data_IF_378781280429
#
_entry.id   IF_378781280429
#
_cell.length_a   1.000
_cell.length_b   1.000
_cell.length_c   1.000
_cell.angle_alpha   90.00
_cell.angle_beta   90.00
_cell.angle_gamma   90.00
#
_symmetry.space_group_name_H-M   'P 1'
#
loop_
_entity.id
_entity.type
_entity.pdbx_description
1 polymer ?
#
# COMPACT_ATOMS: atom_id res chain seq x y z
N UNK A 1 -39.91 57.63 42.89
CA UNK A 1 -39.71 56.80 41.85
C UNK A 1 -40.10 55.89 41.50
N UNK A 2 -41.16 55.74 40.58
CA UNK A 2 -42.47 54.57 40.57
C UNK A 2 -41.21 53.08 40.33
N UNK A 3 -41.92 51.84 41.32
CA UNK A 3 -41.65 50.75 41.22
C UNK A 3 -42.06 50.22 39.57
N UNK A 4 -42.92 50.40 39.09
CA UNK A 4 -43.38 49.86 37.40
C UNK A 4 -42.56 50.81 36.92
N UNK A 5 -41.30 51.61 37.05
CA UNK A 5 -40.46 52.41 36.10
C UNK A 5 -39.12 51.42 35.86
N UNK A 6 -39.21 51.15 37.46
CA UNK A 6 -37.65 49.91 37.63
C UNK A 6 -38.16 48.37 36.54
N UNK A 7 -39.28 48.03 36.92
CA UNK A 7 -39.76 46.76 36.50
C UNK A 7 -39.86 46.96 34.88
N UNK A 8 -40.11 47.94 34.04
CA UNK A 8 -39.83 48.10 32.78
C UNK A 8 -39.19 48.28 32.07
N UNK A 9 -37.90 49.22 32.71
CA UNK A 9 -36.62 48.96 32.21
C UNK A 9 -35.70 47.18 32.42
N UNK A 10 -36.26 47.11 33.75
CA UNK A 10 -35.53 45.28 33.68
C UNK A 10 -36.18 44.01 32.53
N UNK A 11 -37.28 44.48 32.25
CA UNK A 11 -37.90 44.18 31.18
C UNK A 11 -37.22 44.45 29.75
N UNK A 12 -37.26 45.11 29.69
CA UNK A 12 -36.32 46.02 28.03
C UNK A 12 -35.21 45.55 28.36
N UNK A 13 -34.28 45.68 29.21
CA UNK A 13 -32.42 45.10 29.18
C UNK A 13 -32.88 43.41 28.88
N UNK A 14 -33.91 42.79 29.42
CA UNK A 14 -33.56 41.40 28.95
C UNK A 14 -33.89 41.46 27.40
N UNK A 15 -35.20 41.66 27.65
CA UNK A 15 -35.51 41.71 25.87
C UNK A 15 -34.58 42.23 24.78
N UNK A 16 -33.74 43.29 25.02
CA UNK A 16 -32.29 43.49 24.17
C UNK A 16 -31.33 42.42 24.50
N UNK A 17 -30.88 41.79 25.60
CA UNK A 17 -29.88 40.89 25.85
C UNK A 17 -31.27 39.57 24.77
N UNK A 18 -31.37 39.47 24.88
CA UNK A 18 -32.17 38.26 24.40
C UNK A 18 -32.14 38.35 22.58
N UNK A 19 -32.62 39.56 22.11
CA UNK A 19 -32.10 39.99 20.74
C UNK A 19 -30.83 40.14 20.45
N UNK A 20 -29.93 40.53 21.07
CA UNK A 20 -28.51 40.32 21.27
C UNK A 20 -27.62 38.98 20.91
N UNK A 21 -28.48 38.01 21.60
CA UNK A 21 -27.93 36.95 21.58
C UNK A 21 -28.29 35.80 20.51
N UNK A 22 -29.82 36.26 20.16
CA UNK A 22 -30.07 35.73 18.43
C UNK A 22 -29.31 36.42 17.31
N UNK A 23 -29.24 37.47 17.12
CA UNK A 23 -28.17 38.12 16.74
C UNK A 23 -27.15 37.82 16.67
N UNK A 24 -26.20 37.18 17.34
CA UNK A 24 -25.01 36.89 17.55
C UNK A 24 -25.35 35.22 17.29
N UNK A 25 -26.33 34.37 17.59
CA UNK A 25 -26.66 33.07 16.72
C UNK A 25 -26.69 33.10 15.68
N UNK A 26 -27.14 33.98 15.33
CA UNK A 26 -27.24 33.96 13.15
C UNK A 26 -26.39 34.58 12.86
N UNK A 27 -25.60 35.56 13.22
CA UNK A 27 -24.03 35.46 12.70
C UNK A 27 -23.19 34.38 12.58
N UNK A 28 -23.00 33.63 13.67
CA UNK A 28 -22.35 32.74 13.96
C UNK A 28 -22.94 31.73 12.75
N UNK A 29 -24.23 31.33 12.76
CA UNK A 29 -24.54 30.59 11.87
C UNK A 29 -24.29 30.59 10.17
N UNK A 30 -24.55 32.00 10.07
CA UNK A 30 -24.34 32.50 8.81
C UNK A 30 -22.71 32.70 8.56
N UNK A 31 -21.98 32.95 9.40
CA UNK A 31 -20.67 32.81 9.13
C UNK A 31 -20.36 31.28 9.08
N UNK A 32 -20.72 30.26 9.68
CA UNK A 32 -20.16 28.98 9.37
C UNK A 32 -20.91 28.07 8.02
N UNK A 33 -22.04 28.60 7.99
CA UNK A 33 -22.90 28.79 5.90
C UNK A 33 -21.85 29.21 5.25
N UNK A 34 -21.24 30.85 5.13
CA UNK A 34 -20.61 31.06 4.24
C UNK A 34 -18.95 30.29 4.46
N UNK A 35 -18.51 29.71 5.55
CA UNK A 35 -17.12 29.49 5.91
C UNK A 35 -17.43 27.82 5.00
N UNK A 36 -18.09 27.29 5.05
CA UNK A 36 -18.91 25.95 4.41
C UNK A 36 -18.83 26.29 3.11
N UNK A 37 -19.57 27.63 2.52
CA UNK A 37 -19.73 27.55 1.12
C UNK A 37 -18.24 28.20 0.13
N UNK A 38 -17.48 28.74 1.14
CA UNK A 38 -16.03 28.94 0.82
C UNK A 38 -14.99 27.86 0.56
N UNK A 39 -15.25 26.80 1.51
CA UNK A 39 -14.70 25.43 1.37
C UNK A 39 -15.26 24.76 0.35
N UNK A 40 -16.29 25.09 0.06
CA UNK A 40 -16.97 24.02 -1.07
C UNK A 40 -16.39 24.70 -2.41
N UNK A 41 -16.46 25.95 -2.35
CA UNK A 41 -15.93 27.20 -3.81
C UNK A 41 -14.66 26.35 -3.92
N UNK A 42 -14.05 26.53 -2.90
CA UNK A 42 -12.27 26.06 -2.65
C UNK A 42 -12.21 24.72 -3.52
N UNK A 43 -13.13 24.07 -2.76
CA UNK A 43 -13.12 22.56 -3.30
C UNK A 43 -13.53 22.34 -4.52
N UNK A 44 -14.81 23.05 -4.98
CA UNK A 44 -14.81 23.25 -6.69
C UNK A 44 -13.54 23.63 -7.57
N UNK A 45 -13.10 24.60 -6.90
CA UNK A 45 -12.03 24.87 -7.37
C UNK A 45 -10.57 24.28 -7.97
N UNK A 46 -10.17 23.83 -6.96
CA UNK A 46 -9.45 22.61 -6.30
C UNK A 46 -9.61 21.36 -7.31
N UNK A 47 -10.42 20.98 -7.62
CA UNK A 47 -11.42 19.78 -7.73
C UNK A 47 -10.95 19.89 -9.68
N UNK A 48 -11.14 21.63 -10.11
CA UNK A 48 -10.89 21.92 -11.44
C UNK A 48 -9.50 21.96 -11.85
N UNK A 49 -8.29 22.13 -10.79
CA UNK A 49 -7.21 22.36 -11.01
C UNK A 49 -6.62 20.66 -11.11
N UNK A 50 -7.01 19.83 -10.28
CA UNK A 50 -7.10 18.19 -10.09
C UNK A 50 -7.19 18.01 -11.64
N UNK A 51 -8.64 18.58 -12.35
CA UNK A 51 -9.21 17.71 -13.20
C UNK A 51 -8.89 19.20 -14.48
N UNK A 52 -8.52 19.90 -14.65
CA UNK A 52 -7.90 20.45 -15.57
C UNK A 52 -7.21 19.70 -16.53
N UNK A 53 -6.78 18.88 -16.46
CA UNK A 53 -5.75 17.47 -17.33
C UNK A 53 -6.56 16.51 -17.56
N UNK A 54 -7.12 15.98 -16.91
CA UNK A 54 -7.66 15.16 -16.95
C UNK A 54 -9.02 14.86 -17.91
N UNK A 55 -8.20 13.83 -18.89
CA UNK A 55 -9.19 13.03 -19.71
C UNK A 55 -10.76 12.48 -19.28
N UNK A 56 -11.58 13.26 -19.66
CA UNK A 56 -13.49 12.95 -19.33
C UNK A 56 -13.71 11.51 -19.60
N UNK A 57 -13.14 11.24 -20.77
CA UNK A 57 -13.60 9.84 -21.38
C UNK A 57 -12.98 8.47 -20.71
N UNK A 58 -11.56 8.63 -20.37
CA UNK A 58 -10.83 7.81 -19.71
C UNK A 58 -11.44 7.87 -18.12
N UNK A 59 -11.65 8.86 -17.48
CA UNK A 59 -12.92 8.41 -16.08
C UNK A 59 -13.84 8.12 -16.42
N UNK A 60 -14.61 8.27 -17.35
CA UNK A 60 -16.29 7.85 -17.54
C UNK A 60 -15.67 5.81 -18.14
N UNK A 61 -14.67 5.82 -18.41
CA UNK A 61 -13.99 4.60 -18.90
C UNK A 61 -13.51 3.85 -17.84
N UNK A 62 -13.16 4.28 -16.92
CA UNK A 62 -12.56 4.38 -15.56
C UNK A 62 -13.71 3.55 -14.73
N UNK A 63 -15.24 4.53 -14.60
CA UNK A 63 -16.12 4.48 -13.88
C UNK A 63 -17.05 2.86 -14.34
N UNK A 64 -16.91 3.18 -15.60
CA UNK A 64 -17.83 1.68 -16.49
C UNK A 64 -17.19 0.40 -16.07
N UNK A 65 -16.00 0.25 -15.75
CA UNK A 65 -15.12 -0.99 -15.01
C UNK A 65 -15.33 -1.14 -14.06
N UNK A 66 -15.34 -0.38 -12.87
CA UNK A 66 -15.12 -0.42 -11.62
C UNK A 66 -16.44 -0.12 -10.68
N UNK A 67 -17.81 -0.21 -11.39
CA UNK A 67 -19.00 -0.15 -11.03
C UNK A 67 -19.64 -1.49 -11.55
N UNK A 68 -19.01 -2.25 -12.50
CA UNK A 68 -19.76 -3.07 -13.18
C UNK A 68 -18.91 -4.00 -13.81
N UNK A 69 -19.08 -5.65 -13.74
CA UNK A 69 -18.40 -6.47 -14.76
C UNK A 69 -18.57 -6.30 -15.82
N UNK A 70 -17.27 -6.14 -16.61
CA UNK A 70 -17.33 -5.87 -17.97
C UNK A 70 -17.76 -6.66 -18.82
N UNK A 71 -18.44 -7.09 -20.25
CA UNK A 71 -18.35 -8.01 -20.79
C UNK A 71 -17.20 -8.35 -21.57
N UNK A 72 -17.09 -9.76 -22.23
CA UNK A 72 -15.85 -10.07 -22.91
C UNK A 72 -15.25 -9.19 -24.24
N UNK A 73 -16.52 -8.35 -24.96
CA UNK A 73 -16.13 -8.14 -26.06
C UNK A 73 -15.28 -6.91 -25.68
N UNK A 74 -16.20 -6.01 -24.30
CA UNK A 74 -15.87 -4.51 -24.26
C UNK A 74 -14.04 -4.92 -23.29
N UNK A 75 -14.33 -5.85 -22.58
CA UNK A 75 -12.87 -6.05 -22.00
C UNK A 75 -11.69 -6.05 -23.20
N UNK A 76 -12.19 -7.22 -24.52
CA UNK A 76 -10.90 -6.87 -25.34
C UNK A 76 -10.82 -5.83 -26.40
N UNK A 77 -11.71 -4.89 -26.35
CA UNK A 77 -11.38 -3.47 -27.01
C UNK A 77 -10.24 -2.90 -26.50
N UNK A 78 -10.04 -3.07 -24.82
CA UNK A 78 -9.23 -2.49 -24.05
C UNK A 78 -8.01 -3.01 -23.59
N UNK A 79 -7.81 -4.20 -24.41
CA UNK A 79 -6.45 -5.10 -23.99
C UNK A 79 -4.99 -4.75 -24.35
N UNK A 80 -5.49 -3.56 -25.50
CA UNK A 80 -4.20 -3.30 -26.18
C UNK A 80 -4.54 -1.58 -26.35
N UNK A 81 -5.63 -1.36 -25.68
CA UNK A 81 -5.67 0.35 -25.64
C UNK A 81 -4.59 0.95 -24.97
N UNK A 82 -4.05 2.40 -25.28
CA UNK A 82 -2.73 2.91 -24.72
C UNK A 82 -3.74 4.17 -24.57
N UNK A 83 -3.92 4.37 -23.57
CA UNK A 83 -4.68 6.15 -23.49
C UNK A 83 -3.61 7.08 -23.54
N UNK A 84 -3.71 8.04 -24.63
CA UNK A 84 -2.85 8.89 -25.16
C UNK A 84 -2.76 9.73 -23.72
N UNK A 85 -3.78 9.96 -23.06
CA UNK A 85 -3.28 10.95 -22.03
C UNK A 85 -3.36 9.94 -20.94
N UNK A 86 -2.72 10.29 -19.84
CA UNK A 86 -2.89 9.51 -18.66
C UNK A 86 -3.06 10.84 -17.50
N UNK A 87 -4.53 9.72 -16.33
CA UNK A 87 -4.86 10.64 -15.49
C UNK A 87 -4.28 12.01 -15.03
N UNK A 88 -2.70 11.55 -14.50
CA UNK A 88 -2.01 12.37 -13.91
C UNK A 88 -0.27 12.80 -14.69
N UNK A 89 -0.13 13.75 -14.55
CA UNK A 89 1.41 13.98 -15.87
C UNK A 89 2.28 13.02 -15.18
N UNK A 90 2.91 12.80 -16.19
CA UNK A 90 3.54 11.25 -16.17
C UNK A 90 5.20 12.04 -15.90
N UNK A 91 6.21 11.35 -15.02
CA UNK A 91 7.36 11.51 -14.82
C UNK A 91 8.24 11.22 -15.92
N UNK A 92 8.79 12.27 -16.67
CA UNK A 92 10.17 12.14 -17.48
C UNK A 92 11.47 12.24 -17.10
N UNK A 93 11.96 13.46 -16.34
CA UNK A 93 12.76 13.54 -15.99
C UNK A 93 12.53 14.71 -14.96
N UNK A 94 14.32 15.02 -14.01
CA UNK A 94 14.18 15.91 -12.94
C UNK A 94 13.67 17.11 -12.93
N UNK A 95 13.39 17.86 -14.37
CA UNK A 95 12.87 18.78 -14.36
C UNK A 95 11.26 18.93 -14.48
N UNK A 96 10.71 17.82 -14.32
CA UNK A 96 9.13 17.61 -14.00
C UNK A 96 8.52 17.33 -12.56
N UNK A 97 9.35 17.22 -11.54
CA UNK A 97 9.24 17.38 -10.34
C UNK A 97 8.26 18.15 -9.83
N UNK A 98 8.25 19.69 -10.01
CA UNK A 98 7.20 20.51 -9.89
C UNK A 98 5.65 20.02 -10.07
N UNK A 99 5.63 20.00 -11.59
CA UNK A 99 4.32 19.42 -12.37
C UNK A 99 3.86 17.90 -12.07
N UNK A 100 4.75 17.17 -11.59
CA UNK A 100 4.74 15.70 -11.11
C UNK A 100 4.39 15.93 -9.57
N UNK A 101 4.69 16.57 -8.92
CA UNK A 101 4.14 16.66 -7.99
C UNK A 101 3.51 17.49 -7.09
N UNK A 102 2.87 18.35 -7.97
CA UNK A 102 1.37 19.73 -7.94
C UNK A 102 0.47 18.56 -7.25
N UNK A 103 -0.18 17.18 -8.09
CA UNK A 103 -1.57 17.02 -7.39
C UNK A 103 -1.17 16.26 -6.05
N UNK A 104 0.19 15.69 -6.15
CA UNK A 104 0.79 15.67 -4.24
C UNK A 104 0.57 15.99 -3.25
N UNK A 105 0.59 17.57 -3.76
CA UNK A 105 0.57 18.96 -3.13
C UNK A 105 -1.02 18.81 -2.30
N UNK A 106 -2.12 18.76 -3.29
CA UNK A 106 -2.97 18.45 -2.59
C UNK A 106 -4.14 16.91 -2.06
N UNK A 107 -3.13 16.19 -2.18
CA UNK A 107 -3.48 14.79 -1.91
C UNK A 107 -2.86 14.15 -0.48
N UNK A 108 -1.98 15.16 -0.39
CA UNK A 108 -1.11 14.82 0.51
C UNK A 108 -1.85 15.53 2.06
N UNK A 109 -2.94 15.04 2.19
CA UNK A 109 -3.24 15.49 3.50
C UNK A 109 -3.01 14.87 4.05
N UNK A 110 -2.02 15.26 6.05
CA UNK A 110 -1.43 14.63 6.79
C UNK A 110 -2.79 14.49 8.00
N UNK A 111 -3.42 13.65 8.21
CA UNK A 111 -4.04 13.65 9.39
C UNK A 111 -3.20 12.90 10.67
N UNK A 112 -3.41 13.54 12.39
CA UNK A 112 -2.70 12.73 13.06
C UNK A 112 -2.22 11.36 13.35
N UNK A 113 -3.28 10.55 12.68
CA UNK A 113 -2.99 8.99 13.35
C UNK A 113 -2.14 8.36 12.02
N UNK A 114 -2.15 9.01 10.73
CA UNK A 114 -0.97 8.66 9.96
C UNK A 114 0.19 9.16 10.33
N UNK A 115 0.04 10.55 10.87
CA UNK A 115 1.93 10.89 11.27
C UNK A 115 1.94 10.23 12.79
N UNK A 116 1.37 9.64 13.05
CA UNK A 116 1.56 8.55 14.06
C UNK A 116 1.84 7.16 14.12
N UNK A 117 1.81 7.17 13.23
CA UNK A 117 1.93 5.77 12.25
C UNK A 117 2.54 5.26 11.10
N UNK A 118 3.69 5.69 10.93
CA UNK A 118 4.92 6.14 10.16
C UNK A 118 4.56 4.38 9.20
N UNK A 119 4.81 4.11 8.03
CA UNK A 119 4.96 3.08 7.51
C UNK A 119 6.34 2.89 6.60
N UNK A 120 6.75 1.63 6.86
CA UNK A 120 8.03 1.41 5.81
C UNK A 120 7.81 0.85 4.27
N UNK A 121 8.53 1.33 3.38
CA UNK A 121 8.18 0.44 1.70
C UNK A 121 9.71 0.46 1.25
N UNK A 122 9.67 -0.83 1.17
CA UNK A 122 10.86 -1.34 0.35
C UNK A 122 10.79 -2.05 -0.91
N UNK A 123 11.35 -1.18 -2.07
CA UNK A 123 11.35 -1.33 -2.99
C UNK A 123 11.94 -2.53 -4.14
N UNK A 124 11.52 -3.16 -4.39
CA UNK A 124 12.60 -4.14 -5.53
C UNK A 124 12.43 -3.92 -7.14
N UNK A 125 13.28 -2.88 -7.72
CA UNK A 125 13.18 -2.26 -8.80
C UNK A 125 13.97 -2.35 -9.99
N UNK A 126 13.47 -2.71 -11.41
CA UNK A 126 14.42 -3.04 -12.31
C UNK A 126 14.09 -2.82 -13.66
N UNK A 127 13.03 -2.19 -14.34
CA UNK A 127 12.23 -1.80 -15.18
C UNK A 127 11.05 -1.17 -15.10
N UNK A 128 10.69 -0.04 -16.17
CA UNK A 128 10.09 0.62 -16.34
C UNK A 128 9.84 1.72 -15.33
N UNK A 129 10.62 3.22 -15.71
CA UNK A 129 10.50 4.10 -14.24
C UNK A 129 9.23 4.53 -14.35
N UNK A 130 8.58 4.81 -15.31
CA UNK A 130 7.07 5.66 -15.27
C UNK A 130 6.31 4.60 -14.66
N UNK A 131 6.11 3.55 -14.17
CA UNK A 131 5.29 2.90 -13.67
C UNK A 131 5.35 2.82 -12.41
N UNK A 132 6.97 3.26 -11.72
CA UNK A 132 7.91 2.57 -10.27
C UNK A 132 7.10 4.62 -10.12
N UNK A 133 7.26 6.17 -10.81
CA UNK A 133 7.21 6.43 -10.37
C UNK A 133 5.70 7.10 -9.83
N UNK A 134 4.43 6.42 -10.35
CA UNK A 134 3.68 6.12 -10.10
C UNK A 134 3.07 5.82 -9.27
N UNK A 135 3.31 4.54 -9.05
CA UNK A 135 3.05 3.94 -7.65
C UNK A 135 4.22 4.36 -6.15
N UNK A 136 4.90 5.04 -6.60
CA UNK A 136 5.73 6.10 -5.51
C UNK A 136 4.89 7.19 -5.04
N UNK A 137 4.31 7.85 -6.61
CA UNK A 137 3.24 8.93 -6.34
C UNK A 137 2.38 8.68 -5.01
N UNK A 138 1.91 7.53 -5.38
CA UNK A 138 0.26 6.66 -4.86
C UNK A 138 0.53 6.65 -3.28
N UNK A 139 2.10 6.49 -2.95
CA UNK A 139 2.51 5.65 -2.15
C UNK A 139 3.01 6.54 -1.04
N UNK A 140 3.52 7.29 -1.60
CA UNK A 140 4.24 8.75 -0.79
C UNK A 140 3.60 9.17 0.54
N UNK A 141 4.04 9.38 1.43
CA UNK A 141 3.89 10.53 2.66
C UNK A 141 5.34 10.96 3.04
N UNK A 142 5.21 12.26 2.98
CA UNK A 142 6.66 12.88 3.95
C UNK A 142 7.14 12.09 5.49
N UNK A 143 6.09 11.34 5.91
CA UNK A 143 6.31 10.59 7.61
C UNK A 143 6.83 9.28 7.32
N UNK A 144 6.75 8.32 5.91
CA UNK A 144 6.77 6.85 5.73
C UNK A 144 8.61 6.84 5.63
N UNK A 145 8.73 6.08 5.62
CA UNK A 145 10.30 5.73 5.42
C UNK A 145 10.16 4.78 3.81
N UNK A 146 11.17 5.10 3.19
CA UNK A 146 11.31 4.20 2.02
C UNK A 146 12.65 3.74 1.36
N UNK A 147 12.56 2.69 1.27
CA UNK A 147 14.21 2.12 0.61
C UNK A 147 14.12 1.20 -1.04
N UNK A 148 14.83 2.19 -1.79
CA UNK A 148 14.64 1.28 -3.39
C UNK A 148 16.19 0.72 -3.41
N UNK A 149 16.27 -0.73 -3.61
CA UNK A 149 17.07 -1.24 -3.76
C UNK A 149 16.92 -1.31 -6.17
N UNK A 150 17.58 -0.77 -6.68
CA UNK A 150 17.67 -1.35 -8.16
C UNK A 150 18.67 -2.06 -8.45
N UNK A 151 18.07 -3.51 -9.08
CA UNK A 151 18.87 -4.48 -9.55
C UNK A 151 20.16 -3.90 -10.12
N UNK A 152 21.35 -4.77 -9.65
CA UNK A 152 22.69 -4.38 -10.56
C UNK A 152 22.76 -4.53 -11.67
N UNK A 153 21.76 -5.86 -11.97
CA UNK A 153 22.07 -5.88 -13.69
C UNK A 153 21.08 -4.80 -14.60
N UNK A 154 20.36 -3.63 -14.02
CA UNK A 154 19.68 -2.43 -14.57
C UNK A 154 20.77 -1.72 -15.58
N UNK A 155 20.96 -0.78 -16.26
CA UNK A 155 21.71 0.10 -17.34
C UNK A 155 21.61 1.22 -16.11
N UNK A 156 22.94 2.21 -16.01
CA UNK A 156 23.40 2.95 -15.81
C UNK A 156 22.18 4.15 -15.29
N UNK A 157 22.03 4.47 -16.33
CA UNK A 157 20.97 5.15 -16.46
C UNK A 157 19.64 5.06 -15.81
N UNK A 158 19.15 3.84 -16.25
CA UNK A 158 18.19 3.50 -15.51
C UNK A 158 17.80 3.52 -13.58
N UNK A 159 19.61 3.32 -12.85
CA UNK A 159 19.95 3.97 -12.20
C UNK A 159 19.93 5.63 -11.78
N UNK A 160 20.22 6.28 -12.64
CA UNK A 160 20.36 7.18 -12.58
C UNK A 160 18.90 7.70 -12.56
N UNK A 161 17.92 7.31 -13.22
CA UNK A 161 16.65 7.76 -13.06
C UNK A 161 16.16 7.67 -11.92
N UNK A 162 16.39 6.47 -11.17
CA UNK A 162 15.33 6.23 -10.32
C UNK A 162 16.12 7.41 -8.91
N UNK A 163 17.38 7.63 -9.14
CA UNK A 163 17.89 8.62 -8.14
C UNK A 163 17.43 10.25 -8.47
N UNK A 164 16.95 10.14 -9.27
CA UNK A 164 16.56 11.59 -10.12
C UNK A 164 14.85 11.56 -9.67
N UNK A 165 14.51 10.55 -9.98
CA UNK A 165 12.65 10.92 -9.65
C UNK A 165 13.20 10.68 -7.64
N UNK A 166 13.67 9.97 -7.12
CA UNK A 166 13.80 10.18 -5.81
C UNK A 166 13.75 11.58 -5.27
N UNK A 167 14.82 12.19 -5.85
CA UNK A 167 14.91 13.96 -5.54
C UNK A 167 13.37 14.53 -5.80
N UNK A 168 12.64 14.21 -6.50
CA UNK A 168 11.76 15.02 -6.86
C UNK A 168 10.80 14.61 -5.32
N UNK A 169 10.85 13.77 -4.53
CA UNK A 169 10.37 13.89 -2.71
C UNK A 169 10.92 14.33 -1.84
N UNK A 170 10.94 13.46 -0.97
CA UNK A 170 11.31 13.95 0.61
C UNK A 170 12.89 13.48 0.95
N UNK A 171 13.14 13.74 1.66
CA UNK A 171 14.96 12.90 2.33
C UNK A 171 14.26 11.64 2.78
N UNK A 172 13.18 11.50 2.90
CA UNK A 172 12.91 9.67 3.76
C UNK A 172 13.09 8.91 2.42
N UNK A 173 13.55 8.93 1.30
CA UNK A 173 13.33 8.02 0.42
C UNK A 173 15.27 7.14 0.21
N UNK A 174 15.62 6.59 0.51
CA UNK A 174 16.65 5.59 0.45
C UNK A 174 17.13 4.97 -0.96
N UNK A 175 18.12 5.00 -1.50
CA UNK A 175 18.23 4.59 -2.49
C UNK A 175 20.09 3.44 -1.96
N UNK A 176 19.84 2.35 -2.22
CA UNK A 176 21.00 1.35 -2.24
C UNK A 176 21.88 1.73 -3.02
N UNK A 177 23.48 1.91 -2.75
CA UNK A 177 24.17 2.47 -3.68
C UNK A 177 24.55 1.30 -4.44
N UNK A 178 24.95 1.79 -5.78
CA UNK A 178 24.94 0.62 -6.90
C UNK A 178 26.19 -0.42 -6.67
N UNK A 179 27.30 0.50 -6.11
CA UNK A 179 28.35 -1.34 -5.72
C UNK A 179 27.80 -2.06 -4.59
N UNK A 180 26.69 -1.84 -3.42
CA UNK A 180 25.98 -2.53 -2.72
C UNK A 180 24.98 -3.38 -3.01
N UNK A 181 24.19 -2.95 -4.41
CA UNK A 181 23.03 -3.44 -5.10
C UNK A 181 23.78 -4.81 -5.11
N UNK A 182 22.28 -6.09 -4.97
CA UNK A 182 22.45 -7.38 -5.87
C UNK A 182 22.22 -7.56 -7.30
N UNK A 183 22.44 -8.35 -7.77
CA UNK A 183 21.74 -8.91 -8.89
C UNK A 183 20.97 -10.02 -8.77
N UNK A 184 19.60 -9.53 -8.65
CA UNK A 184 18.64 -10.07 -8.79
C UNK A 184 18.11 -11.19 -9.61
N UNK A 185 18.01 -12.37 -9.40
CA UNK A 185 17.45 -13.82 -10.35
C UNK A 185 16.33 -14.66 -9.21
N UNK A 186 15.29 -14.59 -10.40
CA UNK A 186 14.41 -14.73 -9.93
C UNK A 186 13.94 -16.79 -9.25
N UNK A 187 13.90 -16.88 -8.69
CA UNK A 187 13.91 -18.16 -7.41
C UNK A 187 15.07 -18.36 -7.11
N UNK A 188 16.01 -17.64 -6.61
CA UNK A 188 17.04 -17.26 -6.24
C UNK A 188 16.99 -16.59 -4.69
N UNK A 189 17.95 -16.86 -3.81
CA UNK A 189 18.16 -15.63 -2.67
C UNK A 189 18.36 -14.57 -2.98
N UNK A 190 19.01 -13.98 -3.53
CA UNK A 190 19.27 -12.58 -4.33
C UNK A 190 17.58 -11.95 -4.58
N UNK A 191 16.71 -12.32 -4.74
CA UNK A 191 14.95 -11.80 -4.17
C UNK A 191 15.49 -11.56 -3.02
N UNK A 192 15.30 -12.94 -1.85
CA UNK A 192 15.12 -12.08 -0.58
C UNK A 192 16.66 -10.72 0.13
N UNK A 193 17.62 -11.04 -0.39
CA UNK A 193 18.69 -10.08 0.16
C UNK A 193 18.46 -8.91 -0.31
N UNK A 194 18.01 -8.94 -1.75
CA UNK A 194 17.44 -7.22 -1.92
C UNK A 194 16.53 -6.74 -0.96
N UNK A 195 15.90 -7.44 -0.51
CA UNK A 195 14.42 -6.98 0.76
C UNK A 195 15.87 -6.42 1.81
N UNK A 196 16.21 -8.20 1.79
CA UNK A 196 16.86 -7.63 3.47
C UNK A 196 17.71 -6.28 3.39
N UNK A 197 18.65 -6.45 2.76
CA UNK A 197 19.29 -5.19 2.36
C UNK A 197 18.25 -3.66 3.10
N UNK A 198 17.40 -3.82 2.24
CA UNK A 198 16.58 -2.26 2.70
C UNK A 198 16.16 -2.61 3.74
N UNK A 199 15.78 -3.38 4.70
CA UNK A 199 15.06 -3.37 5.80
C UNK A 199 16.17 -3.21 6.79
N UNK A 200 17.80 -3.38 6.52
CA UNK A 200 18.60 -3.16 7.06
C UNK A 200 18.77 -1.94 7.51
N UNK A 201 19.01 -0.95 6.03
CA UNK A 201 18.83 0.30 6.32
C UNK A 201 18.02 1.12 6.63
N UNK A 202 16.79 0.65 6.55
CA UNK A 202 15.67 1.07 6.91
C UNK A 202 15.23 1.01 8.62
N UNK A 203 16.13 -0.09 9.41
CA UNK A 203 16.40 -0.12 10.74
C UNK A 203 17.02 0.58 11.11
N UNK A 204 18.35 1.12 10.97
CA UNK A 204 19.16 2.28 10.87
C UNK A 204 18.65 3.57 11.08
N UNK A 205 17.52 3.79 10.43
CA UNK A 205 17.21 5.47 9.97
C UNK A 205 16.55 5.26 11.69
N UNK A 206 17.14 6.47 12.11
CA UNK A 206 16.78 7.02 13.87
C UNK A 206 15.68 8.01 13.67
N UNK A 207 15.68 8.66 12.34
CA UNK A 207 14.55 9.61 12.34
C UNK A 207 13.46 9.15 11.96
N UNK A 208 12.65 8.34 11.13
CA UNK A 208 11.29 7.72 11.34
C UNK A 208 11.13 6.60 11.98
N UNK A 209 10.32 6.35 12.58
CA UNK A 209 10.33 5.18 13.40
C UNK A 209 8.82 4.12 13.05
N UNK A 210 9.36 3.77 11.72
CA UNK A 210 8.18 3.46 11.09
C UNK A 210 8.08 1.63 11.90
N UNK A 211 6.37 1.21 12.23
CA UNK A 211 5.51 0.51 12.18
C UNK A 211 5.79 -1.06 11.84
N UNK A 212 5.26 -0.87 10.58
CA UNK A 212 4.98 -1.91 9.69
C UNK A 212 5.86 -1.52 8.21
N UNK A 213 6.94 -2.81 7.52
CA UNK A 213 7.62 -2.44 6.54
C UNK A 213 6.52 -3.62 5.81
N UNK A 214 6.61 -3.16 4.23
CA UNK A 214 6.25 -3.76 3.52
C UNK A 214 7.11 -3.82 2.30
N UNK A 215 6.83 -5.33 1.41
CA UNK A 215 8.27 -4.64 0.17
C UNK A 215 7.08 -4.92 -1.14
N UNK A 216 7.87 -4.01 -1.82
CA UNK A 216 7.50 -3.57 -3.00
C UNK A 216 7.70 -3.99 -4.34
N UNK A 217 7.49 -4.34 -5.68
CA UNK A 217 7.74 -4.39 -6.82
C UNK A 217 7.02 -3.38 -7.94
N UNK A 218 7.43 -3.56 -8.77
CA UNK A 218 6.61 -2.03 -9.84
C UNK A 218 6.07 -2.66 -10.79
N UNK A 219 5.24 -3.87 -10.51
CA UNK A 219 4.38 -4.90 -11.23
C UNK A 219 2.78 -5.15 -10.73
N UNK A 220 2.52 -4.07 -9.42
CA UNK A 220 1.44 -3.94 -8.66
C UNK A 220 0.93 -2.38 -8.23
N UNK A 221 -0.14 -2.45 -8.07
CA UNK A 221 -1.17 -0.99 -7.09
C UNK A 221 -1.59 -1.75 -6.00
N UNK A 222 -1.78 -0.56 -5.22
CA UNK A 222 -2.28 -0.20 -3.81
C UNK A 222 -4.24 -0.57 -4.27
N UNK A 223 -4.33 -1.56 -3.07
CA UNK A 223 -6.06 -1.26 -3.13
C UNK A 223 -6.41 -0.93 -1.64
N UNK A 224 -5.37 0.09 -1.39
CA UNK A 224 -6.17 0.37 0.26
C UNK A 224 -4.96 1.93 0.05
N UNK A 225 -5.81 3.12 0.55
CA UNK A 225 -4.80 4.07 0.55
C UNK A 225 -4.13 4.42 1.76
N UNK A 226 -2.93 5.02 1.90
CA UNK A 226 -1.78 5.32 3.32
C UNK A 226 -3.15 5.34 4.61
N UNK A 227 -4.33 5.61 4.62
CA UNK A 227 -5.18 5.74 6.05
C UNK A 227 -5.81 4.11 6.04
N UNK A 228 -6.13 3.62 5.17
CA UNK A 228 -6.65 2.16 5.40
C UNK A 228 -5.47 1.11 5.60
N UNK A 229 -4.26 1.46 4.82
CA UNK A 229 -3.19 0.71 5.05
C UNK A 229 -2.84 1.06 6.87
N UNK A 230 -2.84 1.84 7.35
CA UNK A 230 -2.53 2.33 8.94
C UNK A 230 -3.87 1.48 9.94
N UNK A 231 -4.99 1.60 9.63
CA UNK A 231 -6.14 1.36 10.71
C UNK A 231 -6.33 -0.36 10.14
N UNK A 232 -5.73 -1.00 8.69
CA UNK A 232 -5.81 -2.23 8.56
C UNK A 232 -4.47 -3.27 9.36
N UNK A 233 -3.14 -2.24 9.74
CA UNK A 233 -2.09 -3.07 10.38
C UNK A 233 -2.25 -2.86 11.86
N UNK A 234 -2.97 -1.70 12.49
CA UNK A 234 -3.55 -1.16 13.20
C UNK A 234 -4.38 -2.44 14.15
N UNK A 235 -5.33 -2.61 13.21
CA UNK A 235 -6.32 -3.68 14.03
C UNK A 235 -5.62 -4.92 13.71
N UNK A 236 -3.95 -5.60 13.36
CA UNK A 236 -3.52 -6.60 13.46
C UNK A 236 -2.96 -7.15 14.82
N UNK A 237 -3.07 -6.06 15.74
CA UNK A 237 -3.14 -6.04 16.92
C UNK A 237 -1.12 -6.52 17.00
N UNK A 238 -0.34 -6.41 15.92
CA UNK A 238 0.59 -5.95 16.22
C UNK A 238 1.34 -7.58 15.34
N UNK A 239 0.26 -8.33 14.64
CA UNK A 239 0.61 -9.78 14.05
C UNK A 239 1.41 -9.21 13.06
N UNK A 240 2.11 -10.14 12.18
CA UNK A 240 2.49 -9.96 11.02
C UNK A 240 1.66 -10.51 9.30
N UNK A 241 1.71 -9.65 8.56
CA UNK A 241 0.77 -10.29 7.75
C UNK A 241 1.95 -11.66 6.59
N UNK A 242 2.28 -12.75 6.78
CA UNK A 242 3.10 -13.48 6.15
C UNK A 242 1.72 -14.98 5.63
N UNK A 243 2.14 -14.90 4.28
CA UNK A 243 1.36 -15.69 4.02
C UNK A 243 2.16 -17.67 3.97
N UNK A 244 1.09 -18.19 4.52
CA UNK A 244 1.68 -19.71 4.33
C UNK A 244 0.82 -20.97 3.21
N UNK A 245 1.27 -21.99 3.18
CA UNK A 245 0.68 -23.25 2.47
C UNK A 245 1.07 -24.28 3.15
N UNK A 246 0.11 -25.01 3.37
CA UNK A 246 0.43 -26.94 4.01
C UNK A 246 0.92 -27.68 2.87
N UNK A 247 -0.31 -27.30 2.09
CA UNK A 247 -0.40 -28.39 0.72
C UNK A 247 1.09 -28.08 -0.09
N UNK A 248 1.77 -28.47 -0.45
CA UNK A 248 2.38 -28.90 -1.34
C UNK A 248 3.98 -28.06 -1.26
N UNK A 249 4.30 -28.11 0.52
CA UNK A 249 5.82 -28.47 1.09
C UNK A 249 6.51 -29.21 0.19
N UNK A 250 6.89 -28.55 -1.13
CA UNK A 250 7.49 -29.17 -2.10
C UNK A 250 8.66 -29.84 -1.55
N UNK A 251 9.17 -30.84 -1.31
CA UNK A 251 10.21 -32.22 -0.78
C UNK A 251 11.87 -31.01 -1.33
N UNK A 252 11.72 -30.85 -2.86
CA UNK A 252 12.36 -30.19 -3.26
C UNK A 252 12.85 -28.43 -2.95
N UNK A 253 12.19 -27.74 -2.09
CA UNK A 253 11.91 -26.23 -1.47
C UNK A 253 12.70 -26.45 -0.11
N UNK A 254 12.81 -27.93 0.29
CA UNK A 254 13.45 -27.48 1.90
C UNK A 254 15.00 -28.30 1.80
N UNK A 255 15.67 -27.05 2.72
CA UNK A 255 16.93 -27.13 2.23
C UNK A 255 17.54 -28.97 3.00
N UNK A 256 18.79 -29.16 2.68
CA UNK A 256 19.32 -30.66 2.49
C UNK A 256 19.79 -30.53 4.37
N UNK A 257 20.38 -28.88 4.68
CA UNK A 257 21.28 -29.31 5.47
C UNK A 257 20.21 -28.55 7.13
N UNK A 258 20.25 -29.34 7.80
CA UNK A 258 18.82 -29.00 9.35
C UNK A 258 19.68 -28.13 10.29
N UNK A 259 18.53 -27.07 10.55
CA UNK A 259 19.22 -26.46 11.20
C UNK A 259 20.06 -26.97 12.81
N UNK A 260 20.19 -25.90 13.51
CA UNK A 260 21.16 -26.92 15.17
C UNK A 260 19.88 -26.31 15.88
N UNK A 261 18.36 -26.21 15.63
CA UNK A 261 17.44 -25.97 16.43
C UNK A 261 16.49 -26.98 15.40
N UNK A 262 14.78 -27.00 16.36
CA UNK A 262 13.88 -27.84 15.84
C UNK A 262 13.27 -26.77 15.15
N UNK A 263 13.02 -26.69 14.11
CA UNK A 263 12.19 -25.90 13.41
C UNK A 263 11.72 -26.94 12.13
N UNK A 264 9.90 -26.52 11.49
CA UNK A 264 9.76 -27.22 10.43
C UNK A 264 9.50 -26.06 9.47
N UNK A 265 10.08 -26.11 7.66
CA UNK A 265 10.03 -25.79 6.80
C UNK A 265 8.74 -25.56 6.81
N UNK A 266 8.33 -24.31 6.42
CA UNK A 266 7.12 -24.12 6.01
C UNK A 266 6.95 -22.88 4.66
N UNK A 267 6.53 -23.25 3.25
CA UNK A 267 6.18 -22.62 2.49
C UNK A 267 4.87 -21.67 2.63
N UNK A 268 5.41 -20.31 2.02
CA UNK A 268 4.57 -19.47 2.41
C UNK A 268 4.71 -18.32 1.01
N UNK A 269 4.71 -16.67 1.08
CA UNK A 269 4.70 -15.81 0.52
C UNK A 269 5.97 -14.68 0.44
N UNK A 270 6.75 -14.52 -0.60
CA UNK A 270 7.57 -13.21 -0.32
C UNK A 270 7.01 -11.84 -0.06
N UNK A 271 5.50 -11.82 -0.61
CA UNK A 271 5.22 -10.88 -0.52
C UNK A 271 4.12 -10.70 0.89
N UNK A 272 4.66 -9.72 2.28
CA UNK A 272 4.89 -9.67 3.33
C UNK A 272 4.23 -7.89 3.71
N UNK A 273 4.01 -7.96 4.99
CA UNK A 273 3.99 -6.92 5.89
C UNK A 273 4.28 -6.98 6.99
N UNK A 274 5.61 -6.26 7.90
CA UNK A 274 6.26 -7.06 8.79
C UNK A 274 6.26 -5.95 9.60
N UNK A 275 6.08 -5.94 10.92
CA UNK A 275 6.10 -5.22 12.61
C UNK A 275 7.98 -4.87 12.08
N UNK A 276 7.95 -3.72 12.99
CA UNK A 276 9.08 -3.71 12.88
C UNK A 276 10.68 -4.32 13.56
N UNK A 277 9.79 -4.89 15.07
CA UNK A 277 10.35 -5.85 15.59
C UNK A 277 10.44 -6.84 15.13
N UNK A 278 9.74 -7.92 14.31
CA UNK A 278 10.16 -8.90 13.32
C UNK A 278 11.33 -8.25 12.76
N UNK A 279 11.25 -7.45 12.34
CA UNK A 279 12.76 -7.38 10.97
C UNK A 279 13.81 -7.16 11.83
N UNK A 280 13.78 -6.47 12.99
CA UNK A 280 14.90 -6.68 13.79
C UNK A 280 14.88 -8.00 14.56
N UNK A 281 14.42 -8.66 14.63
CA UNK A 281 14.70 -10.08 15.01
C UNK A 281 15.09 -10.57 13.89
N UNK A 282 14.88 -10.70 12.21
CA UNK A 282 15.09 -11.21 11.10
C UNK A 282 16.98 -11.12 11.21
N UNK A 283 17.21 -9.46 11.32
CA UNK A 283 18.65 -9.31 11.39
C UNK A 283 19.47 -9.44 12.37
N UNK A 284 18.92 -9.82 14.03
CA UNK A 284 19.69 -10.19 14.96
C UNK A 284 19.71 -11.62 15.44
N UNK A 285 18.64 -12.02 15.33
CA UNK A 285 18.32 -13.66 16.29
C UNK A 285 19.26 -14.43 15.65
N UNK A 286 19.94 -15.35 16.12
CA UNK A 286 20.90 -16.02 15.43
C UNK A 286 20.23 -17.59 14.91
N UNK A 287 18.95 -17.76 15.55
CA UNK A 287 18.51 -18.99 14.70
C UNK A 287 17.75 -18.04 13.20
N UNK A 288 17.67 -17.05 12.73
CA UNK A 288 17.05 -16.02 11.85
C UNK A 288 18.05 -16.08 10.88
N UNK A 289 19.94 -15.50 11.70
CA UNK A 289 20.61 -15.53 10.78
C UNK A 289 20.95 -16.95 10.52
N UNK A 290 21.33 -18.28 11.10
CA UNK A 290 21.17 -19.91 10.62
C UNK A 290 20.59 -19.95 9.60
N UNK A 291 19.17 -19.65 9.78
CA UNK A 291 18.09 -19.94 8.83
C UNK A 291 18.20 -19.35 7.29
N UNK A 292 19.08 -18.42 7.43
CA UNK A 292 19.16 -17.12 6.05
C UNK A 292 20.36 -17.76 5.81
N UNK A 293 21.60 -18.48 6.45
CA UNK A 293 22.69 -18.53 5.86
C UNK A 293 22.68 -20.43 5.14
N UNK A 294 21.54 -21.03 5.71
CA UNK A 294 21.26 -22.32 4.88
C UNK A 294 20.72 -21.90 3.63
N UNK A 295 19.96 -20.77 3.71
CA UNK A 295 18.89 -20.55 2.63
C UNK A 295 20.01 -20.39 1.31
N UNK A 296 20.89 -19.05 1.66
CA UNK A 296 21.56 -18.73 0.89
C UNK A 296 22.55 -19.64 0.45
N UNK A 297 23.35 -20.80 1.32
CA UNK A 297 24.27 -21.80 0.90
C UNK A 297 23.73 -22.73 0.01
N UNK A 298 22.42 -23.16 0.00
CA UNK A 298 21.75 -24.08 -0.46
C UNK A 298 20.60 -23.62 -1.61
N UNK A 299 20.89 -22.23 -2.41
CA UNK A 299 20.27 -21.95 -3.33
C UNK A 299 20.27 -22.80 -4.27
N UNK A 300 21.03 -23.20 -4.70
CA UNK A 300 21.32 -23.80 -5.77
C UNK A 300 20.62 -25.81 -5.97
N UNK A 301 20.11 -25.67 -4.94
CA UNK A 301 19.86 -27.20 -4.49
C UNK A 301 17.91 -27.24 -4.58
N UNK A 302 17.57 -25.44 -3.98
CA UNK A 302 16.21 -25.76 -3.81
C UNK A 302 16.06 -24.67 -4.88
N UNK A 303 14.41 -24.16 -4.83
CA UNK A 303 13.70 -22.74 -5.63
C UNK A 303 13.12 -22.36 -4.47
N UNK A 304 13.15 -21.30 -5.30
CA UNK A 304 12.28 -19.96 -4.58
C UNK A 304 12.26 -20.29 -2.87
N UNK A 305 14.10 -20.14 -2.26
CA UNK A 305 14.08 -19.65 -0.99
C UNK A 305 13.27 -18.65 -0.49
N UNK A 306 13.04 -17.50 -0.69
CA UNK A 306 12.15 -16.13 -0.32
C UNK A 306 10.82 -16.42 -0.46
N UNK A 307 10.03 -17.84 -0.49
CA UNK A 307 9.15 -18.08 -0.55
C UNK A 307 9.28 -19.15 0.98
N UNK A 308 10.21 -19.70 1.68
CA UNK A 308 10.24 -20.41 2.56
C UNK A 308 10.72 -19.22 3.84
N UNK A 309 11.76 -18.47 3.77
CA UNK A 309 12.01 -17.79 4.63
C UNK A 309 10.98 -17.04 6.18
N UNK A 310 10.14 -16.30 5.43
CA UNK A 310 9.28 -15.63 6.63
C UNK A 310 8.14 -16.57 7.16
N UNK A 311 7.94 -17.31 6.22
CA UNK A 311 6.51 -18.35 6.70
C UNK A 311 7.27 -19.68 8.04
N UNK A 312 8.61 -19.79 7.49
CA UNK A 312 8.96 -20.58 8.47
C UNK A 312 9.57 -19.84 9.81
N UNK A 313 9.96 -18.64 9.68
CA UNK A 313 9.93 -18.00 11.25
C UNK A 313 8.51 -17.56 11.85
N UNK A 314 7.13 -17.36 10.89
CA UNK A 314 6.27 -16.73 11.01
C UNK A 314 5.15 -18.23 11.82
N UNK A 315 5.72 -19.00 11.70
CA UNK A 315 4.66 -19.94 11.83
C UNK A 315 5.95 -21.60 13.10
N UNK A 316 6.50 -20.73 13.27
CA UNK A 316 7.07 -21.99 14.24
C UNK A 316 7.32 -21.22 15.25
N UNK A 317 6.13 -21.34 16.23
CA UNK A 317 6.29 -20.56 17.67
C UNK A 317 7.06 -20.73 18.87
N UNK A 318 7.80 -21.72 18.61
CA UNK A 318 8.97 -22.10 19.33
C UNK A 318 10.07 -21.14 19.43
N UNK A 319 10.19 -20.28 18.12
CA UNK A 319 11.29 -19.46 17.76
C UNK A 319 10.72 -18.31 18.09
N UNK A 320 9.83 -17.49 18.54
CA UNK A 320 9.42 -16.44 19.67
C UNK A 320 9.54 -15.18 18.63
N UNK A 321 9.38 -15.22 17.68
CA UNK A 321 9.08 -14.02 16.55
C UNK A 321 8.43 -13.24 16.69
N UNK A 322 8.47 -12.14 16.78
CA UNK A 322 7.09 -10.68 17.02
C UNK A 322 6.45 -10.77 16.43
N UNK A 323 5.20 -10.72 16.55
CA UNK A 323 3.76 -10.99 15.70
C UNK A 323 4.11 -12.25 14.78
N UNK A 324 4.91 -13.29 15.41
CA UNK A 324 4.71 -14.55 14.72
C UNK A 324 3.00 -15.34 15.37
N UNK A 325 2.46 -16.15 14.72
CA UNK A 325 1.20 -16.69 14.91
C UNK A 325 1.45 -17.88 16.29
N UNK A 326 1.05 -17.97 17.41
CA UNK A 326 0.97 -19.20 18.50
C UNK A 326 0.50 -20.09 18.04
N UNK A 327 -0.07 -20.29 16.65
CA UNK A 327 -0.04 -21.75 16.67
C UNK A 327 -0.10 -22.04 15.35
N UNK A 328 0.29 -23.19 14.96
CA UNK A 328 0.38 -23.27 13.37
C UNK A 328 -0.97 -23.81 12.85
N UNK A 329 -1.58 -22.58 12.11
CA UNK A 329 -2.87 -23.02 11.22
C UNK A 329 -2.94 -23.08 10.19
N UNK A 330 -3.03 -24.09 9.55
CA UNK A 330 -3.07 -24.39 8.09
C UNK A 330 -4.66 -23.56 7.79
N UNK A 331 -4.11 -22.58 6.56
CA UNK A 331 -5.79 -22.05 6.21
C UNK A 331 -5.87 -23.51 5.53
N UNK A 332 -7.42 -23.79 5.58
CA UNK A 332 -8.36 -24.45 5.38
C UNK A 332 -8.87 -23.95 3.81
N UNK A 333 -8.74 -25.22 2.98
CA UNK A 333 -8.74 -24.54 1.63
C UNK A 333 -10.22 -23.87 0.81
N UNK A 334 -11.09 -23.55 1.70
CA UNK A 334 -12.01 -22.75 1.63
C UNK A 334 -12.05 -21.17 1.98
N UNK A 335 -11.04 -20.98 2.82
CA UNK A 335 -10.10 -20.06 3.65
C UNK A 335 -10.04 -19.62 2.66
N UNK A 336 -10.24 -18.59 1.68
CA UNK A 336 -9.80 -17.60 0.52
C UNK A 336 -9.00 -16.64 1.58
N UNK A 337 -9.08 -16.20 2.72
CA UNK A 337 -8.90 -14.88 3.96
C UNK A 337 -7.92 -14.78 4.19
N UNK A 338 -7.37 -15.76 5.12
CA UNK A 338 -6.76 -16.03 6.58
C UNK A 338 -5.35 -15.47 6.18
N UNK A 339 -4.40 -15.73 5.27
CA UNK A 339 -2.63 -15.30 5.10
C UNK A 339 -2.64 -14.47 3.79
N UNK A 340 -3.11 -14.48 2.85
CA UNK A 340 -2.56 -13.81 1.60
C UNK A 340 -2.73 -12.29 1.39
N UNK A 341 -3.37 -11.39 2.68
CA UNK A 341 -3.79 -10.47 3.06
C UNK A 341 -2.83 -9.25 2.24
N UNK A 342 -1.22 -9.50 1.92
CA UNK A 342 -0.46 -8.73 1.68
C UNK A 342 -0.68 -8.38 0.04
N UNK A 343 -1.02 -9.02 -0.87
CA UNK A 343 -1.77 -9.37 -2.22
C UNK A 343 -2.84 -10.00 -2.45
N UNK A 344 -3.51 -9.35 -3.53
CA UNK A 344 -4.46 -10.32 -4.26
C UNK A 344 -3.72 -10.65 -5.62
N UNK A 345 -3.71 -11.94 -5.82
CA UNK A 345 -2.87 -12.88 -6.49
C UNK A 345 -4.05 -13.96 -7.07
N UNK A 346 -4.05 -14.13 -8.48
CA UNK A 346 -4.63 -14.92 -8.75
C UNK A 346 -3.70 -16.19 -9.05
N UNK A 347 -3.89 -17.48 -8.88
CA UNK A 347 -2.63 -18.04 -8.73
C UNK A 347 -3.15 -19.81 -9.56
N UNK A 348 -2.49 -20.33 -10.58
CA UNK A 348 -3.19 -21.59 -11.09
C UNK A 348 -3.65 -22.28 -9.52
N UNK A 349 -4.64 -23.11 -10.04
CA UNK A 349 -5.85 -23.52 -11.05
C UNK A 349 -6.72 -22.38 -11.22
N UNK A 350 -6.70 -21.44 -10.45
CA UNK A 350 -7.91 -20.45 -10.48
C UNK A 350 -8.08 -19.82 -12.00
N UNK A 351 -9.31 -19.52 -12.37
CA UNK A 351 -9.60 -18.69 -13.61
C UNK A 351 -9.19 -17.55 -13.59
N UNK A 352 -8.45 -17.41 -14.55
CA UNK A 352 -7.85 -16.22 -15.32
C UNK A 352 -8.44 -15.16 -16.39
N UNK A 353 -9.39 -14.36 -16.06
CA UNK A 353 -10.18 -13.95 -16.94
C UNK A 353 -9.86 -12.84 -18.20
N UNK A 354 -8.67 -12.51 -17.95
CA UNK A 354 -7.81 -12.32 -19.51
C UNK A 354 -6.85 -13.41 -20.06
N UNK A 355 -7.32 -14.95 -19.45
CA UNK A 355 -6.42 -15.72 -20.69
C UNK A 355 -5.08 -16.26 -20.14
N UNK A 356 -4.68 -14.87 -20.23
CA UNK A 356 -3.12 -14.31 -20.07
C UNK A 356 -2.49 -14.79 -18.55
N UNK A 357 -1.15 -15.08 -18.78
CA UNK A 357 -0.33 -15.44 -17.51
C UNK A 357 1.05 -15.34 -17.66
N UNK A 358 1.65 -15.34 -16.57
CA UNK A 358 3.10 -15.07 -16.84
C UNK A 358 3.51 -15.91 -15.26
N UNK A 359 4.38 -17.12 -16.05
CA UNK A 359 4.43 -17.92 -15.39
C UNK A 359 3.07 -18.72 -14.83
N UNK A 360 2.95 -18.75 -13.29
CA UNK A 360 1.97 -19.61 -12.73
C UNK A 360 0.30 -18.46 -12.06
N UNK A 361 0.94 -17.10 -12.49
CA UNK A 361 -0.40 -15.85 -12.06
C UNK A 361 -0.89 -15.11 -13.14
N UNK A 362 -1.95 -14.94 -13.09
CA UNK A 362 -2.78 -13.98 -13.46
C UNK A 362 -2.63 -12.73 -13.88
N UNK A 363 -2.39 -12.09 -15.21
CA UNK A 363 -2.16 -11.04 -15.67
C UNK A 363 -3.35 -10.20 -15.46
N UNK A 364 -3.38 -9.36 -14.66
CA UNK A 364 -4.41 -8.34 -14.13
C UNK A 364 -4.93 -7.23 -15.68
N UNK A 365 -6.25 -7.37 -15.80
CA UNK A 365 -7.27 -6.97 -16.85
C UNK A 365 -8.22 -5.88 -16.10
N UNK A 366 -8.67 -4.99 -17.06
CA UNK A 366 -10.09 -4.29 -16.75
C UNK A 366 -11.03 -5.45 -16.12
N UNK A 367 -10.91 -6.81 -16.76
CA UNK A 367 -12.18 -7.69 -16.30
C UNK A 367 -12.05 -8.56 -14.92
N UNK A 368 -10.87 -7.79 -14.20
CA UNK A 368 -10.90 -7.95 -12.98
C UNK A 368 -11.43 -6.55 -11.83
N UNK A 369 -11.16 -5.50 -12.20
CA UNK A 369 -11.33 -4.05 -11.69
C UNK A 369 -12.49 -3.78 -10.90
N UNK A 370 -13.91 -4.40 -11.17
CA UNK A 370 -14.82 -4.45 -10.29
C UNK A 370 -14.28 -5.36 -9.08
N UNK A 371 -13.98 -6.33 -9.30
CA UNK A 371 -13.73 -7.02 -7.86
C UNK A 371 -12.71 -6.70 -7.29
N UNK A 372 -11.58 -6.19 -7.68
CA UNK A 372 -10.72 -5.01 -7.29
C UNK A 372 -11.38 -4.52 -6.37
N UNK A 373 -12.16 -3.76 -6.41
CA UNK A 373 -12.84 -3.22 -5.65
C UNK A 373 -13.04 -3.74 -4.42
N UNK A 374 -13.78 -4.58 -4.61
CA UNK A 374 -14.36 -5.24 -3.46
C UNK A 374 -13.17 -5.94 -2.09
N UNK A 375 -11.92 -6.09 -2.94
CA UNK A 375 -10.69 -6.82 -2.00
C UNK A 375 -10.16 -6.08 -0.95
N UNK A 376 -10.31 -6.86 0.21
CA UNK A 376 -9.74 -6.68 1.39
C UNK A 376 -7.96 -6.70 1.44
N UNK A 377 -7.60 -7.56 0.61
CA UNK A 377 -5.74 -7.33 0.68
C UNK A 377 -5.34 -5.49 0.38
N UNK A 378 -3.81 -5.70 0.42
CA UNK A 378 -3.23 -4.22 0.58
C UNK A 378 -2.97 -3.87 -0.87
N UNK A 379 -2.65 -4.50 -1.56
CA UNK A 379 -2.24 -4.60 -3.26
C UNK A 379 -2.82 -5.30 -4.13
N UNK A 380 -2.76 -5.05 -5.50
CA UNK A 380 -3.06 -6.05 -6.67
C UNK A 380 -1.48 -6.30 -7.56
N UNK A 381 -1.59 -7.73 -7.75
CA UNK A 381 -0.41 -8.21 -8.59
C UNK A 381 -1.38 -9.48 -9.56
N UNK A 382 -0.55 -8.90 -10.83
CA UNK A 382 0.36 -8.36 -11.35
C UNK A 382 -0.40 -7.38 -12.44
N UNK A 383 0.46 -6.45 -12.93
CA UNK A 383 0.04 -5.74 -13.97
C UNK A 383 1.41 -5.77 -14.67
N UNK A 384 1.03 -5.43 -16.27
CA UNK A 384 2.34 -5.89 -16.92
C UNK A 384 2.14 -4.50 -18.27
N UNK A 385 3.43 -3.59 -18.47
CA UNK A 385 2.87 -3.02 -19.15
C UNK A 385 2.97 -3.43 -20.70
N UNK A 386 1.92 -2.37 -21.66
CA UNK A 386 1.52 -3.32 -22.74
C UNK A 386 0.53 -3.98 -22.99
N UNK A 387 -0.11 -4.35 -21.62
CA UNK A 387 -1.05 -5.58 -21.58
C UNK A 387 -2.27 -5.27 -20.73
N UNK A 388 -3.34 -4.39 -21.15
CA UNK A 388 -4.18 -3.71 -20.07
C UNK A 388 -3.57 -2.26 -19.39
N UNK A 389 -3.30 -1.39 -19.90
CA UNK A 389 -2.73 -0.38 -19.25
C UNK A 389 -3.74 0.33 -18.79
N UNK A 390 -4.90 0.36 -19.64
CA UNK A 390 -6.02 0.80 -19.22
C UNK A 390 -6.63 0.44 -17.42
N UNK A 391 -6.58 -0.96 -17.42
CA UNK A 391 -6.60 -1.39 -15.87
C UNK A 391 -5.82 -1.01 -14.87
N UNK A 392 -4.27 -0.51 -15.36
CA UNK A 392 -3.63 -0.05 -14.30
C UNK A 392 -4.06 1.21 -13.62
N UNK A 393 -4.56 2.60 -15.16
CA UNK A 393 -4.56 3.42 -15.40
C UNK A 393 -6.19 3.78 -14.39
N UNK A 394 -7.59 3.22 -14.48
CA UNK A 394 -8.84 2.72 -13.82
C UNK A 394 -8.21 2.47 -12.22
N UNK A 395 -7.14 1.42 -12.05
CA UNK A 395 -6.94 1.17 -10.32
C UNK A 395 -6.06 2.62 -9.70
N UNK A 396 -4.99 2.68 -10.60
CA UNK A 396 -4.74 4.45 -10.16
C UNK A 396 -6.01 5.45 -9.69
N UNK A 397 -6.72 5.65 -10.71
CA UNK A 397 -7.93 6.74 -10.54
C UNK A 397 -8.82 6.48 -9.06
N UNK A 398 -8.91 4.79 -8.83
CA UNK A 398 -10.08 4.62 -8.08
C UNK A 398 -9.42 4.94 -6.66
N UNK A 399 -7.95 4.40 -6.36
CA UNK A 399 -7.40 4.98 -5.57
C UNK A 399 -6.90 6.63 -4.95
N UNK A 400 -6.93 7.14 -5.78
CA UNK A 400 -6.79 8.70 -6.03
C UNK A 400 -7.69 9.25 -5.66
N UNK A 401 -9.28 8.90 -6.08
CA UNK A 401 -10.68 9.27 -5.71
C UNK A 401 -10.78 8.90 -4.24
N UNK A 402 -10.06 8.03 -3.96
CA UNK A 402 -10.82 7.09 -2.68
C UNK A 402 -9.67 8.33 -1.07
N UNK A 403 -8.33 8.94 -2.00
CA UNK A 403 -7.64 9.96 -0.86
C UNK A 403 -8.00 11.01 -0.92
N UNK A 404 -8.64 11.56 -2.27
CA UNK A 404 -9.65 12.90 -2.32
C UNK A 404 -10.25 12.91 -1.24
N UNK A 405 -11.42 11.75 -1.34
CA UNK A 405 -13.08 11.22 -0.74
C UNK A 405 -12.59 11.51 0.77
N UNK A 406 -11.11 10.91 1.64
CA UNK A 406 -10.46 11.09 2.80
C UNK A 406 -10.26 12.64 2.99
N UNK A 407 -9.89 13.09 2.36
CA UNK A 407 -9.23 14.49 2.54
C UNK A 407 -10.82 15.73 2.26
N UNK A 408 -11.56 15.24 1.61
CA UNK A 408 -12.87 16.25 1.62
C UNK A 408 -13.51 15.99 2.62
N UNK A 409 -13.43 14.57 3.15
CA UNK A 409 -15.08 14.18 4.27
C UNK A 409 -14.46 13.81 5.55
N UNK A 410 -12.53 13.56 5.99
CA UNK A 410 -12.49 13.22 6.88
C UNK A 410 -12.73 11.91 7.65
N UNK A 411 -12.83 10.82 6.61
CA UNK A 411 -13.85 9.87 6.64
C UNK A 411 -12.97 8.80 5.29
N UNK A 412 -12.77 7.23 5.98
CA UNK A 412 -12.45 6.12 5.08
C UNK A 412 -13.52 6.03 4.61
N UNK A 413 -13.51 5.01 3.61
CA UNK A 413 -14.28 4.62 2.06
C UNK A 413 -15.31 3.51 2.98
N UNK A 414 -16.40 4.22 3.06
CA UNK A 414 -17.36 3.17 3.81
C UNK A 414 -17.72 1.60 3.06
N UNK A 415 -16.82 1.15 2.37
CA UNK A 415 -16.30 -0.15 1.93
C UNK A 415 -14.82 -0.92 2.57
N UNK A 416 -14.38 -0.26 3.41
CA UNK A 416 -13.44 -0.43 4.17
C UNK A 416 -13.51 -0.88 5.85
N UNK A 417 -13.25 -2.22 5.75
CA UNK A 417 -13.49 -2.96 6.83
C UNK A 417 -12.15 -3.17 7.68
N UNK A 418 -12.02 -2.22 8.57
CA UNK A 418 -10.72 -2.57 9.62
C UNK A 418 -11.03 -3.67 10.51
N UNK A 419 -12.12 -4.34 10.74
CA UNK A 419 -12.74 -5.93 11.73
C UNK A 419 -12.16 -6.96 10.93
N UNK A 420 -12.33 -6.92 9.55
CA UNK A 420 -11.82 -7.86 8.66
C UNK A 420 -10.30 -8.51 8.96
N UNK A 421 -9.54 -7.18 9.33
CA UNK A 421 -7.75 -7.74 10.06
C UNK A 421 -8.24 -8.55 11.23
N UNK A 422 -8.88 -7.49 12.10
CA UNK A 422 -8.78 -8.23 13.52
C UNK A 422 -9.18 -9.49 13.75
N UNK A 423 -9.84 -10.09 12.55
CA UNK A 423 -10.41 -11.88 12.44
C UNK A 423 -9.63 -12.64 12.50
N UNK A 424 -8.32 -11.89 12.02
CA UNK A 424 -7.65 -12.86 11.04
C UNK A 424 -7.24 -13.55 12.17
N UNK A 425 -6.78 -14.98 11.74
CA UNK A 425 -5.90 -15.49 12.85
C UNK A 425 -5.16 -15.64 13.69
N UNK A 426 -3.52 -14.94 13.12
CA UNK A 426 -2.88 -14.79 13.81
C UNK A 426 -2.76 -13.23 14.35
N UNK A 427 -4.19 -12.42 13.73
CA UNK A 427 -4.18 -10.93 14.74
C UNK A 427 -4.84 -11.39 16.26
N UNK A 428 -5.25 -12.58 16.24
CA UNK A 428 -6.23 -13.03 17.47
C UNK A 428 -5.22 -13.78 18.23
N UNK A 429 -4.31 -14.56 17.39
CA UNK A 429 -2.88 -15.47 18.33
C UNK A 429 -1.83 -15.55 17.68
N UNK A 430 -1.22 -14.23 18.16
CA UNK A 430 0.19 -14.05 17.85
C UNK A 430 1.10 -14.08 19.39
N UNK A 431 2.37 -13.98 18.80
CA UNK A 431 3.44 -13.73 20.16
C UNK A 431 3.85 -12.32 20.16
#
# INVERSE_FOLDING_TARGET
MNIMTIISRRLFIKKLHYICLFILFVIIIFNKTINNKIDYLSTLHNRSLIYQNIDLELIEICESFLNKEPNQTLAKQYQYYSTKQHLLYQWKSINDCNIFREPLNYLLWINKEELNYPLGFAFTVYENIERIARLLRILYRPYNLYCIHVDRNTSNEFYQSIIDLAKCFGTNIEIIQRSQSVSVKWGYFSVLDSFLKCTQIMLNNTKIQWKYVMNINGKELPLRTNWELIKALKALNGANIIGCTIKNGPKKRIPRRKPSFNVTWIKGSFLVALRREFVSYVHMNPNSIELLNILREEQHLMKIPDEMFFSTLAYNPQLLAPGACKKFYPPNENDNHSTFVSRYVIWKPKRCATGKRYHTICMLGVQHLYNLTKRQEFFANKFYNGFYDSAYDCLEYWVLKKMMNERLTGRLDPTFDPQFYAELHCSKNHI
#
